data_IF_772371443340
#
_entry.id   IF_772371443340
#
_cell.length_a   1.000
_cell.length_b   1.000
_cell.length_c   1.000
_cell.angle_alpha   90.00
_cell.angle_beta   90.00
_cell.angle_gamma   90.00
#
_symmetry.space_group_name_H-M   'P 1'
#
loop_
_entity.id
_entity.type
_entity.pdbx_description
1 polymer ?
#
# COMPACT_ATOMS: atom_id res chain seq x y z
N UNK A 1 -9.29 -24.60 14.20
CA UNK A 1 -10.72 -23.19 14.87
C UNK A 1 -9.01 -22.78 15.82
N UNK A 2 -8.67 -21.86 15.60
CA UNK A 2 -8.16 -21.07 16.90
C UNK A 2 -9.16 -20.82 18.14
N UNK A 3 -8.57 -21.05 19.40
CA UNK A 3 -8.90 -20.94 20.27
C UNK A 3 -9.50 -19.77 20.45
N UNK A 4 -9.78 -18.78 19.66
CA UNK A 4 -10.05 -17.24 20.31
C UNK A 4 -11.21 -16.92 19.99
N UNK A 5 -12.16 -16.40 20.75
CA UNK A 5 -13.55 -16.20 20.18
C UNK A 5 -13.80 -14.98 19.15
N UNK A 6 -14.64 -15.26 18.51
CA UNK A 6 -14.58 -13.85 17.43
C UNK A 6 -15.02 -12.81 17.73
N UNK A 7 -15.53 -12.17 19.10
CA UNK A 7 -15.87 -11.49 19.98
C UNK A 7 -14.61 -10.80 20.27
N UNK A 8 -13.18 -11.57 21.10
CA UNK A 8 -12.14 -10.91 21.71
C UNK A 8 -11.29 -10.36 20.30
N UNK A 9 -11.74 -11.37 19.12
CA UNK A 9 -11.29 -10.49 17.89
C UNK A 9 -11.01 -8.95 17.16
N UNK A 10 -12.96 -9.21 17.05
CA UNK A 10 -13.46 -7.98 16.71
C UNK A 10 -13.29 -6.90 17.70
N UNK A 11 -13.35 -7.13 19.29
CA UNK A 11 -13.04 -6.12 20.33
C UNK A 11 -11.93 -5.50 20.14
N UNK A 12 -10.79 -6.56 20.01
CA UNK A 12 -9.33 -5.85 19.08
C UNK A 12 -9.34 -4.70 17.80
N UNK A 13 -10.27 -5.44 17.11
CA UNK A 13 -9.91 -4.24 15.66
C UNK A 13 -10.80 -3.47 16.05
N UNK A 14 -11.71 -3.20 16.46
CA UNK A 14 -12.60 -1.92 16.96
C UNK A 14 -12.46 -1.25 18.20
N UNK A 15 -11.26 -1.78 18.75
CA UNK A 15 -10.84 -0.85 19.92
C UNK A 15 -10.03 0.58 19.09
N UNK A 16 -10.89 1.56 19.07
CA UNK A 16 -10.71 3.28 18.43
C UNK A 16 -10.13 3.78 19.78
N UNK A 17 -9.42 3.55 21.02
CA UNK A 17 -9.53 4.67 21.66
C UNK A 17 -8.52 3.74 22.76
N UNK A 18 -6.71 3.14 22.58
CA UNK A 18 -5.83 2.98 23.48
C UNK A 18 -6.08 1.03 23.94
N UNK A 19 -5.29 0.57 23.63
CA UNK A 19 -5.10 -1.10 24.15
C UNK A 19 -6.31 -1.79 24.88
N UNK A 20 -7.19 -2.18 23.91
CA UNK A 20 -8.31 -3.20 24.24
C UNK A 20 -7.28 -4.11 25.17
N UNK A 21 -7.98 -4.25 26.19
CA UNK A 21 -6.90 -4.76 27.35
C UNK A 21 -7.05 -6.63 26.72
N UNK A 22 -6.16 -7.08 26.32
CA UNK A 22 -5.98 -8.09 25.30
C UNK A 22 -4.86 -8.90 26.20
N UNK A 23 -5.47 -9.56 26.97
CA UNK A 23 -4.76 -10.69 27.93
C UNK A 23 -3.16 -11.32 26.77
N UNK A 24 -2.43 -10.97 27.42
CA UNK A 24 -1.05 -12.07 26.63
C UNK A 24 -1.59 -13.48 26.23
N UNK A 25 -2.22 -14.06 26.75
CA UNK A 25 -2.84 -15.34 26.13
C UNK A 25 -3.46 -15.67 24.80
N UNK A 26 -3.96 -14.54 24.42
CA UNK A 26 -5.01 -14.36 23.61
C UNK A 26 -4.05 -14.14 22.24
N UNK A 27 -2.72 -13.20 22.61
CA UNK A 27 -1.74 -13.23 21.76
C UNK A 27 -1.27 -14.11 21.14
N UNK A 28 -0.67 -14.99 22.88
CA UNK A 28 0.02 -16.15 21.84
C UNK A 28 -0.26 -17.26 21.63
N UNK A 29 -1.96 -17.24 21.79
CA UNK A 29 -2.79 -18.87 20.82
C UNK A 29 -2.94 -18.08 19.30
N UNK A 30 -3.09 -16.63 18.92
CA UNK A 30 -3.86 -16.15 18.10
C UNK A 30 -1.96 -16.46 16.86
N UNK A 31 -1.18 -16.22 17.69
CA UNK A 31 0.51 -16.01 17.06
C UNK A 31 0.93 -17.29 17.04
N UNK A 32 0.41 -19.16 17.51
CA UNK A 32 0.73 -20.08 17.17
C UNK A 32 -0.27 -20.68 16.20
N UNK A 33 -1.64 -20.29 16.35
CA UNK A 33 -2.20 -20.44 15.12
C UNK A 33 -2.12 -20.20 14.16
N UNK A 34 -1.49 -18.62 13.57
CA UNK A 34 -1.17 -17.88 12.33
C UNK A 34 0.41 -18.46 12.14
N UNK A 35 0.75 -18.70 12.73
CA UNK A 35 2.44 -19.56 12.79
C UNK A 35 3.18 -18.00 12.49
N UNK A 36 3.05 -17.26 13.23
CA UNK A 36 3.71 -15.59 13.34
C UNK A 36 4.01 -15.39 14.80
N UNK A 37 5.48 -14.72 15.04
CA UNK A 37 5.77 -14.54 16.21
C UNK A 37 4.97 -13.60 17.00
N UNK A 38 4.54 -13.68 17.96
CA UNK A 38 4.05 -13.10 18.82
C UNK A 38 4.30 -11.37 18.92
N UNK A 39 5.44 -10.92 18.53
CA UNK A 39 5.98 -10.04 18.93
C UNK A 39 5.56 -8.76 17.43
N UNK A 40 4.80 -9.87 16.35
CA UNK A 40 4.32 -9.22 14.96
C UNK A 40 2.96 -8.10 15.63
N UNK A 41 2.54 -8.68 16.86
CA UNK A 41 1.66 -8.29 17.23
C UNK A 41 1.31 -6.77 18.12
N UNK A 42 2.55 -7.20 18.49
CA UNK A 42 3.48 -5.64 19.77
C UNK A 42 3.94 -4.49 18.97
N UNK A 43 4.65 -4.95 17.79
CA UNK A 43 5.20 -3.71 17.02
C UNK A 43 4.17 -2.96 16.68
N UNK A 44 4.61 -1.60 17.02
CA UNK A 44 3.37 -0.64 16.46
C UNK A 44 3.68 -0.29 15.26
N UNK A 45 2.37 -0.52 14.00
CA UNK A 45 2.47 0.05 13.03
C UNK A 45 2.65 1.36 12.66
N UNK A 46 3.50 1.45 11.23
CA UNK A 46 3.77 2.22 10.83
C UNK A 46 2.11 3.17 10.47
N UNK A 47 2.33 4.50 10.62
CA UNK A 47 1.03 5.26 10.50
C UNK A 47 1.02 5.80 9.13
N UNK A 48 0.33 4.77 7.82
CA UNK A 48 0.16 5.13 6.81
C UNK A 48 -0.60 5.82 5.95
N UNK A 49 -1.85 6.71 6.83
CA UNK A 49 -3.01 7.24 6.74
C UNK A 49 -2.35 8.43 6.18
N UNK A 50 -1.03 9.32 5.50
CA UNK A 50 -0.19 10.02 5.15
C UNK A 50 -0.58 9.48 3.81
N UNK A 51 0.01 8.61 3.72
CA UNK A 51 0.08 7.49 1.93
C UNK A 51 -1.07 7.02 1.65
N UNK A 52 -2.10 6.91 2.53
CA UNK A 52 -3.25 6.21 2.29
C UNK A 52 -4.40 7.49 0.51
N UNK A 53 -4.32 8.75 2.33
CA UNK A 53 -4.68 9.72 1.75
C UNK A 53 -3.56 10.05 -0.01
N UNK A 54 -2.44 10.02 -0.22
CA UNK A 54 -2.15 10.88 -1.20
C UNK A 54 -2.30 9.45 -2.48
N UNK A 55 -2.29 8.14 -2.33
CA UNK A 55 -2.29 6.80 -3.44
C UNK A 55 -3.69 6.64 -3.69
N UNK A 56 -4.34 6.68 -2.27
CA UNK A 56 -5.78 6.08 -2.42
C UNK A 56 -6.90 6.53 -2.64
N UNK A 57 -7.17 7.81 -2.82
CA UNK A 57 -8.25 8.85 -3.08
C UNK A 57 -9.19 8.96 -3.55
N UNK A 58 -9.05 8.10 -4.83
CA UNK A 58 -10.05 7.72 -5.49
C UNK A 58 -10.45 6.23 -4.96
N UNK A 59 -10.23 5.50 -4.26
CA UNK A 59 -10.65 4.33 -3.49
C UNK A 59 -10.70 3.48 -4.40
N UNK A 60 -9.88 3.32 -5.66
CA UNK A 60 -9.50 2.58 -6.34
C UNK A 60 -8.66 1.05 -5.83
N UNK A 61 -8.19 1.32 -4.74
CA UNK A 61 -7.18 0.12 -4.30
C UNK A 61 -7.71 0.50 -2.79
N UNK A 62 -8.12 -0.73 -1.87
CA UNK A 62 -8.72 -0.47 -0.48
C UNK A 62 -7.90 -0.28 0.21
N UNK A 63 -6.49 -0.76 0.10
CA UNK A 63 -5.54 -0.45 1.68
C UNK A 63 -4.09 0.02 0.50
N UNK A 64 -2.97 0.66 1.32
CA UNK A 64 -1.74 -0.13 0.59
C UNK A 64 -1.13 -1.08 0.23
N UNK A 65 -1.58 -2.06 1.33
CA UNK A 65 -1.15 -3.14 0.09
C UNK A 65 -1.93 -3.89 -0.77
N UNK A 66 -2.70 -3.72 -0.86
CA UNK A 66 -3.27 -3.74 -2.54
C UNK A 66 -2.90 -2.77 -3.27
N UNK A 67 -2.66 -2.24 -3.24
CA UNK A 67 -2.29 -0.93 -4.14
C UNK A 67 -0.43 -1.21 -4.83
N UNK A 68 0.46 -1.71 -3.70
CA UNK A 68 1.54 -2.22 -4.34
C UNK A 68 1.47 -3.79 -4.02
N UNK A 69 0.80 -4.48 -4.27
CA UNK A 69 0.49 -6.08 -4.93
C UNK A 69 0.25 -5.74 -6.26
N UNK A 70 -0.85 -4.57 -6.28
CA UNK A 70 -1.09 -4.60 -8.36
C UNK A 70 0.14 -3.54 -8.81
N UNK A 71 0.99 -2.67 -8.35
CA UNK A 71 2.40 -2.08 -8.66
C UNK A 71 3.34 -3.46 -9.02
N UNK A 72 3.23 -4.85 -8.01
CA UNK A 72 4.13 -5.86 -7.90
C UNK A 72 3.54 -6.43 -9.45
N UNK A 73 2.59 -6.88 -9.85
CA UNK A 73 1.62 -7.01 -10.75
C UNK A 73 1.56 -6.00 -11.90
N UNK A 74 2.57 -5.54 -11.97
CA UNK A 74 2.60 -4.25 -13.27
C UNK A 74 1.26 -3.86 -14.34
N UNK A 75 -0.01 -3.68 -12.87
CA UNK A 75 -1.36 -3.07 -13.42
C UNK A 75 -1.16 -1.59 -14.03
N UNK A 76 -1.71 -1.04 -14.85
CA UNK A 76 -0.97 -0.07 -15.51
C UNK A 76 -1.70 1.57 -14.85
N UNK A 77 -2.59 0.87 -14.49
CA UNK A 77 -3.52 2.19 -13.44
C UNK A 77 -2.55 2.63 -11.88
N UNK A 78 -2.07 1.56 -11.58
CA UNK A 78 -1.25 1.22 -10.72
C UNK A 78 0.08 2.24 -10.49
N UNK A 79 0.72 1.67 -11.60
CA UNK A 79 2.05 2.49 -11.98
C UNK A 79 1.60 4.04 -12.54
N UNK A 80 0.63 4.13 -13.55
CA UNK A 80 0.28 5.40 -13.20
C UNK A 80 -0.22 6.36 -12.13
N UNK A 81 -0.49 5.87 -11.19
CA UNK A 81 -0.95 6.79 -9.77
C UNK A 81 0.73 6.96 -8.75
N UNK A 82 1.39 6.24 -9.42
CA UNK A 82 2.45 6.21 -8.42
C UNK A 82 3.40 7.01 -9.28
N UNK A 83 3.65 7.00 -10.79
CA UNK A 83 4.46 8.52 -11.37
C UNK A 83 3.54 9.53 -10.81
N UNK A 84 2.43 9.69 -11.25
CA UNK A 84 1.38 11.13 -11.09
C UNK A 84 1.93 11.18 -9.76
N UNK A 85 2.01 11.02 -8.43
CA UNK A 85 2.17 11.51 -7.32
C UNK A 85 3.88 11.60 -7.17
N UNK A 86 4.65 10.94 -7.44
CA UNK A 86 5.99 11.11 -7.25
C UNK A 86 6.99 11.62 -7.85
N UNK A 87 6.22 11.42 -9.54
CA UNK A 87 7.17 11.71 -10.71
C UNK A 87 8.61 10.63 -11.21
N UNK A 88 9.03 10.14 -12.26
CA UNK A 88 9.49 9.22 -12.79
C UNK A 88 10.53 9.23 -11.90
N UNK A 89 11.40 9.78 -11.33
CA UNK A 89 12.49 9.50 -10.17
C UNK A 89 12.58 9.12 -9.57
N UNK A 90 11.86 9.18 -8.56
CA UNK A 90 11.06 8.18 -7.40
C UNK A 90 10.83 7.14 -7.35
N UNK A 91 9.91 7.23 -8.55
CA UNK A 91 8.47 5.78 -9.04
C UNK A 91 9.58 5.02 -9.71
N UNK A 92 11.02 5.14 -10.46
CA UNK A 92 12.14 4.42 -10.85
C UNK A 92 13.03 3.52 -10.14
N UNK A 93 12.85 4.58 -8.68
CA UNK A 93 13.68 3.69 -7.33
C UNK A 93 12.49 2.72 -6.85
N UNK A 94 11.66 2.57 -6.88
CA UNK A 94 10.29 1.33 -6.78
C UNK A 94 9.95 0.62 -7.36
N UNK A 95 9.94 0.40 -9.03
CA UNK A 95 9.54 -0.06 -10.20
C UNK A 95 10.67 -0.37 -11.06
N UNK A 96 11.74 0.39 -11.29
CA UNK A 96 12.78 0.05 -12.16
C UNK A 96 12.54 0.93 -13.32
N UNK A 97 13.14 0.49 -14.42
CA UNK A 97 13.24 0.85 -15.76
C UNK A 97 11.70 0.64 -16.24
N UNK A 98 10.92 -0.22 -15.76
CA UNK A 98 9.89 -0.31 -16.10
C UNK A 98 8.80 0.80 -16.50
N UNK A 99 9.06 1.88 -15.15
CA UNK A 99 8.15 3.16 -15.17
C UNK A 99 8.48 3.97 -16.48
N UNK A 100 9.73 3.71 -16.75
CA UNK A 100 9.72 4.63 -17.99
C UNK A 100 9.42 4.14 -19.41
N UNK A 101 9.90 2.55 -19.63
CA UNK A 101 9.06 1.99 -20.81
C UNK A 101 8.16 1.49 -21.01
N UNK A 102 7.31 1.85 -20.22
CA UNK A 102 5.63 1.44 -20.17
C UNK A 102 5.30 2.94 -20.29
N UNK A 103 5.44 3.94 -20.03
CA UNK A 103 4.68 5.50 -19.85
C UNK A 103 3.83 5.29 -21.22
N UNK A 104 4.07 5.22 -22.10
CA UNK A 104 2.96 5.32 -23.53
C UNK A 104 2.09 4.58 -23.40
N UNK A 105 1.95 3.29 -22.64
CA UNK A 105 1.10 2.56 -21.98
C UNK A 105 -0.10 3.18 -21.20
N UNK A 106 0.80 3.97 -19.61
CA UNK A 106 0.11 3.44 -18.96
C UNK A 106 -0.45 5.29 -18.64
N UNK A 107 0.08 6.01 -19.11
CA UNK A 107 -0.32 7.77 -19.47
C UNK A 107 -1.70 8.18 -19.24
N UNK A 108 -1.99 7.48 -20.43
CA UNK A 108 -3.50 7.30 -20.17
C UNK A 108 -4.55 7.47 -18.94
N UNK A 109 -3.80 6.77 -17.49
CA UNK A 109 -4.65 6.59 -16.47
C UNK A 109 -4.31 8.08 -15.61
N UNK A 110 -3.76 9.03 -16.15
CA UNK A 110 -3.03 9.95 -15.60
C UNK A 110 -3.73 11.33 -15.71
N UNK A 111 -3.99 11.87 -15.05
CA UNK A 111 -5.03 13.30 -14.87
C UNK A 111 -4.05 14.30 -15.72
N UNK A 112 -4.86 14.89 -17.04
CA UNK A 112 -4.06 15.14 -17.88
C UNK A 112 -3.37 16.34 -18.30
N UNK A 113 -3.22 17.28 -17.19
CA UNK A 113 -2.60 17.96 -16.74
C UNK A 113 -0.82 17.71 -16.16
N UNK A 114 -1.06 16.42 -15.56
CA UNK A 114 0.51 15.83 -14.87
C UNK A 114 0.56 14.64 -15.63
N UNK A 115 -0.06 14.38 -16.90
CA UNK A 115 0.56 13.87 -17.87
C UNK A 115 0.94 14.46 -19.00
N UNK A 116 0.45 15.72 -19.64
CA UNK A 116 1.75 16.84 -20.25
C UNK A 116 2.79 17.34 -19.49
N UNK A 117 3.24 17.51 -18.30
CA UNK A 117 4.01 17.54 -17.39
C UNK A 117 4.86 16.41 -17.88
N UNK A 118 4.74 15.41 -17.70
CA UNK A 118 5.80 14.01 -17.62
C UNK A 118 5.80 14.33 -19.06
N UNK A 119 4.62 13.65 -20.02
CA UNK A 119 5.69 14.06 -21.48
C UNK A 119 6.33 14.72 -21.63
N UNK A 120 6.67 15.69 -21.42
CA UNK A 120 7.87 16.68 -21.62
C UNK A 120 8.89 16.71 -20.79
N UNK A 121 9.07 15.97 -19.91
CA UNK A 121 10.12 14.72 -18.98
C UNK A 121 10.93 13.91 -19.26
N UNK A 122 9.31 12.88 -20.03
CA UNK A 122 9.91 11.52 -20.32
C UNK A 122 11.16 11.37 -21.67
N UNK A 123 11.42 12.07 -22.47
CA UNK A 123 12.69 12.02 -23.24
C UNK A 123 13.75 12.18 -22.30
N UNK A 124 13.99 12.76 -21.41
CA UNK A 124 15.04 12.72 -20.47
C UNK A 124 15.74 11.38 -19.75
N UNK A 125 14.68 10.54 -19.20
CA UNK A 125 14.86 9.44 -19.23
C UNK A 125 14.76 7.99 -19.99
N UNK A 126 14.58 8.58 -20.93
CA UNK A 126 14.44 7.50 -22.18
C UNK A 126 15.93 6.92 -22.35
N UNK A 127 16.50 8.35 -22.54
CA UNK A 127 18.04 8.25 -23.04
C UNK A 127 19.49 7.22 -22.17
#
# INVERSE_FOLDING_TARGET
MAGVSRAAVSKWFHGQKGLANVESKTILKLASALHVSPDVFLKKRPDLSILETRFLWDHLYPNMESFVQALVRGQLPAIARLVQELGFWQSFRVLGKRVIVLFDRYKKYMKPARQKQLEVLWPLYRS
#
